data_IF_869211763103
#
_entry.id   IF_869211763103
#
_cell.length_a   1.000
_cell.length_b   1.000
_cell.length_c   1.000
_cell.angle_alpha   90.00
_cell.angle_beta   90.00
_cell.angle_gamma   90.00
#
_symmetry.space_group_name_H-M   'P 1'
#
loop_
_entity.id
_entity.type
_entity.pdbx_description
1 polymer ?
#
# COMPACT_ATOMS: atom_id res chain seq x y z
N UNK A 1 43.30 -16.11 15.98
CA UNK A 1 42.06 -15.60 16.12
C UNK A 1 41.07 -16.54 16.37
N UNK A 2 40.45 -16.93 17.69
CA UNK A 2 39.50 -17.99 17.55
C UNK A 2 38.58 -17.94 18.21
N UNK A 3 37.63 -18.22 16.92
CA UNK A 3 35.74 -18.22 16.61
C UNK A 3 35.22 -18.76 18.14
N UNK A 4 34.77 -18.21 19.01
CA UNK A 4 33.89 -19.00 19.98
C UNK A 4 32.79 -19.45 19.32
N UNK A 5 32.69 -20.59 19.58
CA UNK A 5 31.59 -21.70 18.97
C UNK A 5 30.65 -21.77 20.13
N UNK A 6 29.44 -21.01 20.74
CA UNK A 6 28.75 -21.32 21.59
C UNK A 6 27.33 -22.25 20.86
N UNK A 7 27.45 -22.91 20.82
CA UNK A 7 26.89 -24.54 20.80
C UNK A 7 26.01 -24.72 21.67
N UNK A 8 25.04 -24.03 22.18
CA UNK A 8 24.16 -24.73 23.38
C UNK A 8 23.20 -26.05 22.56
N UNK A 9 23.92 -27.34 22.30
CA UNK A 9 22.64 -28.58 22.37
C UNK A 9 22.37 -28.63 24.05
N UNK A 10 21.28 -29.15 24.00
CA UNK A 10 20.58 -29.55 25.30
C UNK A 10 20.44 -31.23 24.70
N UNK A 11 21.58 -31.65 26.00
CA UNK A 11 21.85 -32.54 25.89
C UNK A 11 20.20 -33.19 26.59
N UNK A 12 19.61 -34.27 25.93
CA UNK A 12 18.51 -34.86 26.84
C UNK A 12 18.96 -36.04 27.39
N UNK A 13 19.18 -35.87 28.74
CA UNK A 13 19.80 -36.84 29.43
C UNK A 13 18.38 -38.14 30.06
N UNK A 14 18.36 -38.74 29.01
CA UNK A 14 17.86 -40.56 28.92
C UNK A 14 18.84 -41.23 30.35
N UNK A 15 17.61 -40.92 31.61
CA UNK A 15 17.60 -41.92 32.64
C UNK A 15 16.76 -42.91 32.75
N UNK A 16 16.48 -44.10 32.58
CA UNK A 16 15.36 -44.86 33.00
C UNK A 16 15.02 -45.12 33.84
N UNK A 17 13.76 -45.96 34.04
CA UNK A 17 12.94 -46.32 35.07
C UNK A 17 12.57 -46.20 36.35
N UNK A 18 11.39 -45.79 36.96
CA UNK A 18 10.73 -45.60 38.03
C UNK A 18 9.46 -44.72 38.13
N UNK A 19 7.99 -45.17 37.72
CA UNK A 19 6.94 -44.52 37.96
C UNK A 19 6.82 -43.08 37.34
N UNK A 20 6.01 -43.37 35.79
CA UNK A 20 5.64 -42.16 35.12
C UNK A 20 4.46 -41.91 35.42
N UNK A 21 4.80 -40.83 36.44
CA UNK A 21 3.78 -39.61 37.20
C UNK A 21 3.74 -39.01 35.74
N UNK A 22 2.58 -38.66 35.03
CA UNK A 22 2.10 -37.94 34.24
C UNK A 22 2.39 -36.46 34.70
N UNK A 23 3.34 -35.75 34.59
CA UNK A 23 3.73 -35.12 34.83
C UNK A 23 3.08 -33.91 33.93
N UNK A 24 1.45 -33.54 34.37
CA UNK A 24 1.08 -32.71 33.43
C UNK A 24 1.49 -31.64 32.74
N UNK A 25 2.17 -31.74 31.99
CA UNK A 25 2.82 -30.37 31.00
C UNK A 25 1.47 -29.62 31.20
N UNK A 26 1.90 -28.32 31.43
CA UNK A 26 1.08 -27.21 31.71
C UNK A 26 1.18 -27.02 30.53
N UNK A 27 0.29 -26.51 29.18
CA UNK A 27 0.68 -26.17 28.21
C UNK A 27 -0.08 -24.60 28.53
N UNK A 28 1.27 -23.95 28.77
CA UNK A 28 0.76 -22.57 28.41
C UNK A 28 -0.07 -22.22 27.39
N UNK A 29 -1.23 -21.28 27.20
CA UNK A 29 -2.14 -20.85 26.40
C UNK A 29 -0.89 -19.99 25.38
N UNK A 30 -1.15 -20.45 24.23
CA UNK A 30 -0.46 -19.96 23.05
C UNK A 30 -1.38 -18.68 22.68
N UNK A 31 -1.38 -17.57 23.10
CA UNK A 31 -1.58 -16.36 22.58
C UNK A 31 -0.98 -15.95 21.05
N UNK A 32 -2.15 -15.70 19.95
CA UNK A 32 -1.97 -15.07 18.73
C UNK A 32 -2.62 -13.96 18.74
N UNK A 33 -1.77 -12.60 17.84
CA UNK A 33 -2.25 -11.31 18.00
C UNK A 33 -2.91 -11.30 16.25
N UNK A 34 -3.58 -10.29 16.24
CA UNK A 34 -4.72 -9.87 14.88
C UNK A 34 -4.10 -8.45 14.93
N UNK A 35 -3.16 -8.13 14.05
CA UNK A 35 -2.99 -6.40 13.98
C UNK A 35 -4.10 -6.15 12.28
N UNK A 36 -4.78 -5.00 12.45
CA UNK A 36 -5.77 -4.54 11.20
C UNK A 36 -5.18 -2.91 10.92
N UNK A 37 -4.98 -2.60 9.65
CA UNK A 37 -4.51 -1.64 9.50
C UNK A 37 -5.19 -0.86 8.61
N UNK A 38 -5.82 0.17 8.56
CA UNK A 38 -6.44 0.39 7.41
C UNK A 38 -6.08 1.11 6.09
N UNK A 39 -5.00 1.08 6.44
CA UNK A 39 -4.01 1.56 5.02
C UNK A 39 -4.44 0.64 4.53
N UNK A 40 -4.04 -0.67 4.51
CA UNK A 40 -4.16 -1.86 3.36
C UNK A 40 -5.87 -2.16 3.30
N UNK A 41 -6.33 -1.57 3.29
CA UNK A 41 -7.91 -1.95 2.53
C UNK A 41 -7.86 -1.40 1.13
N UNK A 42 -9.00 -2.14 0.50
CA UNK A 42 -9.27 -1.46 -0.65
C UNK A 42 -10.32 -0.54 -0.27
N UNK A 43 -9.65 0.96 -0.68
CA UNK A 43 -10.24 2.04 -0.58
C UNK A 43 -11.20 2.13 -1.37
N UNK A 44 -11.55 1.52 -2.80
CA UNK A 44 -12.37 2.06 -3.73
C UNK A 44 -13.76 0.81 -3.04
N UNK A 45 -13.46 -0.39 -3.06
CA UNK A 45 -14.77 -0.73 -2.31
C UNK A 45 -15.07 -0.44 -0.89
N UNK A 46 -14.02 -0.43 0.05
CA UNK A 46 -14.16 0.66 1.20
C UNK A 46 -13.55 2.20 1.97
N UNK A 47 -14.16 3.08 0.81
CA UNK A 47 -13.41 4.17 1.04
C UNK A 47 -13.48 4.85 2.48
N UNK A 48 -14.17 4.48 3.78
CA UNK A 48 -14.18 4.98 4.80
C UNK A 48 -13.00 4.19 5.66
N UNK A 49 -12.09 4.70 6.62
CA UNK A 49 -11.44 3.47 7.37
C UNK A 49 -11.67 3.11 8.04
N UNK A 50 -12.93 3.41 8.83
CA UNK A 50 -14.10 2.95 10.04
C UNK A 50 -14.90 1.92 9.42
N UNK A 51 -14.84 0.68 8.46
CA UNK A 51 -15.55 0.09 8.07
C UNK A 51 -15.06 -0.81 6.72
N UNK A 52 -14.65 -1.73 6.89
CA UNK A 52 -14.00 -2.25 5.50
C UNK A 52 -13.73 -3.98 5.98
N UNK A 53 -13.35 -4.49 4.90
CA UNK A 53 -13.10 -5.85 5.17
C UNK A 53 -11.98 -6.11 4.97
N UNK A 54 -11.16 -6.70 5.81
CA UNK A 54 -9.83 -7.56 5.72
C UNK A 54 -10.20 -9.23 4.95
N UNK A 55 -9.52 -8.94 3.91
CA UNK A 55 -9.54 -10.04 2.87
C UNK A 55 -8.75 -11.31 3.82
N UNK A 56 -9.32 -12.29 3.82
CA UNK A 56 -8.19 -13.80 4.14
C UNK A 56 -7.75 -14.47 3.15
N UNK A 57 -6.48 -15.00 3.15
CA UNK A 57 -6.19 -16.00 1.84
C UNK A 57 -6.41 -16.78 2.69
N UNK A 58 -6.88 -17.87 2.21
CA UNK A 58 -7.17 -19.01 2.18
C UNK A 58 -6.03 -20.35 1.80
N UNK A 59 -5.34 -19.66 1.04
CA UNK A 59 -3.96 -20.60 0.74
C UNK A 59 -3.04 -20.46 1.32
N UNK A 60 -2.45 -21.06 2.44
CA UNK A 60 -1.08 -21.12 2.76
C UNK A 60 -0.14 -21.25 2.12
N UNK A 61 -0.17 -21.06 0.46
CA UNK A 61 1.00 -20.41 -0.08
C UNK A 61 0.70 -19.64 -0.63
N UNK A 62 0.00 -18.34 0.13
CA UNK A 62 -0.16 -16.72 -0.52
C UNK A 62 1.15 -16.50 -0.02
N UNK A 63 2.00 -16.50 -1.35
CA UNK A 63 3.41 -16.13 -1.15
C UNK A 63 3.28 -14.73 -0.64
N UNK A 64 4.67 -13.93 -0.22
CA UNK A 64 5.17 -12.50 0.13
C UNK A 64 4.44 -12.06 -0.69
N UNK A 65 4.17 -12.27 -2.33
CA UNK A 65 4.00 -11.37 -3.61
C UNK A 65 2.56 -11.19 -3.98
N UNK A 66 1.80 -11.66 -3.21
CA UNK A 66 0.27 -11.50 -3.48
C UNK A 66 -0.36 -10.47 -3.12
N UNK A 67 0.81 -9.00 -3.31
CA UNK A 67 0.48 -7.78 -3.32
C UNK A 67 -0.47 -7.30 -3.91
N UNK A 68 -1.68 -7.49 -4.36
CA UNK A 68 -2.99 -6.93 -4.98
C UNK A 68 -3.51 -5.64 -5.43
N UNK A 69 -2.08 -4.76 -6.06
CA UNK A 69 -2.67 -3.54 -5.95
C UNK A 69 -3.73 -3.20 -7.30
N UNK A 70 -5.17 -3.05 -6.84
CA UNK A 70 -6.09 -2.84 -7.76
C UNK A 70 -6.12 -1.91 -8.56
N UNK A 71 -4.94 -1.17 -8.01
CA UNK A 71 -5.16 0.78 -8.42
C UNK A 71 -3.93 0.95 -9.46
N UNK A 72 -4.28 1.93 -10.54
CA UNK A 72 -3.63 2.95 -11.60
C UNK A 72 -2.56 2.94 -10.91
N UNK A 73 -1.59 3.35 -10.96
CA UNK A 73 0.45 3.54 -9.92
C UNK A 73 0.35 4.76 -10.42
N UNK A 74 -0.34 6.12 -9.83
CA UNK A 74 -0.27 7.19 -9.30
C UNK A 74 1.92 7.70 -8.86
N UNK A 75 2.13 6.94 -8.12
CA UNK A 75 3.28 7.08 -7.76
C UNK A 75 4.51 7.33 -8.85
N UNK A 76 3.88 6.12 -9.79
CA UNK A 76 5.19 6.28 -10.77
C UNK A 76 4.64 7.21 -11.99
N UNK A 77 3.00 7.45 -12.19
CA UNK A 77 2.96 8.57 -12.85
C UNK A 77 3.38 9.98 -12.67
N UNK A 78 3.89 10.60 -13.49
CA UNK A 78 4.62 12.03 -13.58
C UNK A 78 3.56 12.96 -12.76
N UNK A 79 4.10 13.54 -11.91
CA UNK A 79 3.40 14.88 -11.43
C UNK A 79 4.01 16.10 -11.82
N UNK A 80 5.19 16.28 -12.61
CA UNK A 80 5.07 17.67 -13.76
C UNK A 80 5.19 17.24 -14.89
N UNK A 81 3.45 16.85 -15.73
CA UNK A 81 3.76 16.93 -17.05
C UNK A 81 2.56 18.40 -16.97
N UNK A 82 3.17 19.14 -18.03
CA UNK A 82 2.01 19.74 -18.36
C UNK A 82 1.29 19.26 -19.97
N UNK A 83 0.15 19.56 -19.85
CA UNK A 83 -0.61 19.00 -21.01
C UNK A 83 -1.56 20.75 -21.39
N UNK A 84 -0.80 21.17 -22.26
CA UNK A 84 -1.48 22.07 -22.78
C UNK A 84 -2.02 22.46 -24.01
N UNK A 85 -3.37 22.68 -23.87
CA UNK A 85 -4.51 21.94 -24.58
C UNK A 85 -4.54 20.45 -25.43
N UNK A 86 -4.25 19.39 -24.36
CA UNK A 86 -3.91 18.20 -24.98
C UNK A 86 -2.51 17.77 -25.12
N UNK A 87 -1.78 18.61 -25.83
CA UNK A 87 -0.24 18.29 -26.06
C UNK A 87 0.53 18.58 -24.69
N UNK A 88 1.35 17.60 -25.53
CA UNK A 88 2.91 17.06 -24.10
C UNK A 88 3.86 18.09 -24.64
N UNK A 89 3.75 19.40 -22.99
CA UNK A 89 4.64 20.07 -23.00
C UNK A 89 5.68 19.90 -21.55
N UNK A 90 6.95 19.16 -22.14
CA UNK A 90 7.77 18.75 -21.07
C UNK A 90 8.26 20.29 -20.44
N UNK A 91 8.65 20.22 -19.23
CA UNK A 91 8.81 21.19 -18.66
C UNK A 91 10.72 20.92 -18.49
N UNK A 92 11.48 22.19 -18.90
CA UNK A 92 12.65 22.44 -18.96
C UNK A 92 13.55 22.83 -17.49
N UNK A 93 15.19 22.33 -17.17
CA UNK A 93 15.56 22.93 -16.27
C UNK A 93 16.04 24.46 -17.00
N UNK A 94 16.09 25.26 -15.91
CA UNK A 94 16.30 26.93 -16.65
C UNK A 94 18.01 27.44 -16.09
N UNK A 95 18.34 26.76 -15.26
CA UNK A 95 19.80 26.85 -14.73
C UNK A 95 20.10 25.89 -13.66
N UNK A 96 21.46 26.39 -13.21
CA UNK A 96 22.14 25.58 -12.39
C UNK A 96 23.27 24.60 -12.63
N UNK A 97 23.82 23.68 -11.93
CA UNK A 97 24.95 22.64 -12.10
C UNK A 97 24.29 21.21 -11.95
N UNK A 98 25.03 20.36 -12.32
CA UNK A 98 24.29 19.02 -11.99
C UNK A 98 23.97 18.20 -10.13
N UNK A 99 23.92 19.18 -9.44
CA UNK A 99 23.85 18.87 -8.38
C UNK A 99 22.85 19.89 -7.63
N UNK A 100 22.56 20.76 -8.65
CA UNK A 100 21.31 21.14 -7.93
C UNK A 100 20.67 22.49 -9.32
N UNK A 101 19.37 22.33 -9.92
CA UNK A 101 19.02 22.63 -11.20
C UNK A 101 17.73 23.28 -10.58
N UNK A 102 17.93 24.38 -11.15
CA UNK A 102 15.99 25.42 -11.19
C UNK A 102 15.63 24.94 -11.95
N UNK A 103 14.42 24.62 -11.73
CA UNK A 103 13.34 24.05 -12.12
C UNK A 103 12.35 24.92 -12.68
N UNK A 104 11.52 24.06 -13.56
CA UNK A 104 10.51 24.88 -15.16
C UNK A 104 9.53 26.09 -13.75
N UNK A 105 10.13 27.34 -14.43
CA UNK A 105 8.96 28.31 -13.58
C UNK A 105 7.24 28.01 -13.43
N UNK A 106 6.94 27.37 -14.73
CA UNK A 106 5.79 26.26 -14.34
C UNK A 106 5.17 25.54 -13.37
N UNK A 107 6.28 25.13 -12.48
CA UNK A 107 6.33 24.20 -11.26
C UNK A 107 5.69 25.30 -10.45
N UNK A 108 4.35 24.54 -9.93
CA UNK A 108 3.49 25.54 -8.85
C UNK A 108 3.58 25.59 -7.21
N UNK A 109 4.10 24.54 -6.96
CA UNK A 109 4.27 23.91 -5.76
C UNK A 109 4.78 25.31 -4.96
N UNK A 110 4.09 25.81 -3.88
CA UNK A 110 4.21 26.54 -2.53
C UNK A 110 4.94 26.18 -1.80
N UNK A 111 5.07 24.76 -1.61
CA UNK A 111 4.85 24.29 -0.16
C UNK A 111 6.69 24.31 -0.28
N UNK A 112 7.61 24.56 0.81
CA UNK A 112 9.15 24.13 0.87
C UNK A 112 8.85 22.78 0.96
N UNK A 113 10.19 22.02 0.18
CA UNK A 113 10.50 20.50 0.69
C UNK A 113 9.30 19.97 -0.48
N UNK A 114 8.40 20.05 -1.09
CA UNK A 114 7.20 19.57 -1.23
C UNK A 114 7.63 18.22 -2.41
N UNK A 115 9.07 18.93 -3.13
CA UNK A 115 9.80 17.58 -3.68
C UNK A 115 10.43 16.72 -2.80
N UNK A 116 11.23 16.81 -2.23
CA UNK A 116 11.68 16.67 -0.96
C UNK A 116 11.84 14.69 -1.31
N UNK A 117 12.88 13.95 -1.52
CA UNK A 117 12.28 12.29 -1.75
C UNK A 117 12.04 11.89 -2.45
N UNK A 118 11.70 12.54 -4.01
CA UNK A 118 11.12 12.38 -5.00
C UNK A 118 12.07 12.15 -6.13
N UNK A 119 11.58 11.46 -6.71
CA UNK A 119 12.87 11.36 -7.98
C UNK A 119 12.49 12.77 -9.68
N UNK A 120 13.33 12.98 -9.79
CA UNK A 120 13.36 13.42 -11.25
C UNK A 120 14.39 12.62 -12.51
N UNK A 121 13.46 12.55 -13.46
CA UNK A 121 13.40 11.76 -14.90
C UNK A 121 13.69 13.04 -15.82
N UNK A 122 15.23 12.52 -15.63
CA UNK A 122 16.00 13.78 -16.94
C UNK A 122 16.22 12.96 -18.31
N UNK A 123 15.39 13.78 -19.16
CA UNK A 123 15.79 13.37 -21.07
C UNK A 123 16.39 14.42 -21.30
N UNK A 124 17.43 13.92 -22.44
CA UNK A 124 18.69 14.47 -23.14
C UNK A 124 17.67 15.69 -23.83
N UNK A 125 18.85 17.27 -23.16
CA UNK A 125 18.82 18.54 -23.56
C UNK A 125 18.99 18.19 -25.45
N UNK A 126 19.24 17.41 -26.33
CA UNK A 126 19.62 17.58 -27.60
C UNK A 126 17.80 17.43 -28.20
N UNK A 127 16.82 17.16 -27.17
CA UNK A 127 15.74 16.43 -28.15
C UNK A 127 14.79 17.62 -27.91
N UNK A 128 14.57 18.16 -28.40
CA UNK A 128 13.18 19.11 -28.81
C UNK A 128 11.86 18.26 -28.37
N UNK A 129 12.01 17.24 -29.07
CA UNK A 129 10.46 16.59 -28.97
C UNK A 129 10.64 15.08 -28.54
N UNK A 130 10.33 14.99 -27.86
CA UNK A 130 10.57 13.41 -27.02
C UNK A 130 10.45 12.29 -28.02
N UNK A 131 11.21 11.58 -28.79
CA UNK A 131 10.57 10.07 -29.76
C UNK A 131 10.48 8.87 -28.49
N UNK A 132 9.69 7.68 -29.32
CA UNK A 132 9.68 6.60 -28.38
C UNK A 132 11.76 6.51 -28.68
N UNK A 133 12.40 6.90 -29.13
CA UNK A 133 13.96 6.44 -28.91
C UNK A 133 14.56 7.30 -27.99
N UNK A 134 14.26 8.75 -27.86
CA UNK A 134 14.23 9.52 -26.76
C UNK A 134 14.81 9.36 -25.43
N UNK A 135 13.92 8.31 -25.25
CA UNK A 135 13.89 7.71 -23.17
C UNK A 135 14.98 6.56 -23.30
N UNK A 136 15.34 6.49 -24.03
CA UNK A 136 17.00 5.43 -24.01
C UNK A 136 18.22 6.36 -22.25
N UNK A 137 18.51 8.05 -22.70
CA UNK A 137 19.14 8.45 -22.25
C UNK A 137 18.32 9.07 -20.97
N UNK A 138 17.51 8.63 -20.63
CA UNK A 138 16.76 8.61 -19.00
C UNK A 138 17.73 8.23 -17.89
N UNK A 139 17.85 9.68 -17.06
CA UNK A 139 18.66 9.58 -16.10
C UNK A 139 17.74 9.86 -14.72
N UNK A 140 17.94 9.07 -13.29
CA UNK A 140 16.99 9.43 -12.58
C UNK A 140 17.77 9.79 -11.48
N UNK A 141 17.48 10.83 -10.76
CA UNK A 141 18.54 11.13 -9.24
C UNK A 141 17.36 11.44 -8.14
N UNK A 142 17.52 11.53 -6.84
CA UNK A 142 16.63 11.76 -5.87
C UNK A 142 16.73 13.38 -5.82
N UNK A 143 15.60 13.61 -5.30
CA UNK A 143 15.54 15.62 -4.72
C UNK A 143 15.90 15.64 -3.57
N UNK A 144 17.13 15.77 -3.45
CA UNK A 144 17.27 16.21 -1.79
C UNK A 144 16.18 17.25 -1.12
N UNK A 145 16.64 18.05 -1.26
CA UNK A 145 15.73 19.92 -1.00
C UNK A 145 15.17 20.69 -2.29
N UNK A 146 13.93 21.11 -1.91
CA UNK A 146 13.18 22.23 -2.76
C UNK A 146 13.33 23.16 -2.47
N UNK A 147 13.62 24.09 -2.68
CA UNK A 147 12.83 25.51 -3.02
C UNK A 147 12.06 26.22 -3.84
N UNK A 148 10.94 26.28 -2.71
CA UNK A 148 9.36 26.76 -3.29
C UNK A 148 9.77 28.18 -3.80
N UNK A 149 10.36 29.05 -3.45
CA UNK A 149 10.49 30.14 -3.68
C UNK A 149 11.77 30.39 -5.43
N UNK A 150 12.98 29.46 -5.27
CA UNK A 150 13.90 29.84 -5.96
C UNK A 150 13.66 29.07 -6.96
N UNK A 151 12.54 27.87 -6.81
CA UNK A 151 12.41 26.50 -7.69
C UNK A 151 13.23 25.62 -7.95
N UNK A 152 14.81 26.06 -7.16
CA UNK A 152 15.98 25.36 -7.00
C UNK A 152 15.19 23.88 -6.28
N UNK A 153 15.99 22.79 -7.26
CA UNK A 153 16.15 21.23 -6.47
C UNK A 153 17.41 21.06 -6.68
N UNK A 154 17.95 20.77 -4.99
CA UNK A 154 19.15 19.75 -4.75
C UNK A 154 19.23 18.35 -5.00
N UNK A 155 19.97 17.66 -5.91
CA UNK A 155 20.16 16.57 -5.86
C UNK A 155 20.64 15.73 -4.50
N UNK A 156 20.26 14.19 -4.56
CA UNK A 156 21.19 13.53 -3.38
C UNK A 156 22.31 13.11 -4.57
N UNK A 157 22.46 12.97 -5.54
CA UNK A 157 23.68 12.31 -6.47
C UNK A 157 23.53 13.45 -7.29
N UNK A 158 24.63 13.61 -8.03
CA UNK A 158 24.61 14.54 -9.47
C UNK A 158 24.11 13.63 -10.59
N UNK A 159 22.80 14.77 -11.72
CA UNK A 159 22.91 14.30 -12.76
C UNK A 159 23.83 14.22 -13.66
N UNK A 160 24.20 13.15 -14.47
CA UNK A 160 25.21 13.00 -15.46
C UNK A 160 25.16 14.12 -16.53
N UNK A 161 26.24 13.86 -16.99
CA UNK A 161 26.67 14.95 -17.80
C UNK A 161 25.59 15.70 -18.72
N UNK A 162 24.17 14.40 -19.53
CA UNK A 162 23.26 14.96 -20.47
C UNK A 162 21.80 15.62 -19.65
N UNK A 163 22.23 15.95 -18.14
CA UNK A 163 21.09 16.80 -17.44
C UNK A 163 21.62 18.36 -17.60
N UNK A 164 21.61 18.99 -18.88
CA UNK A 164 22.49 20.23 -18.98
C UNK A 164 20.83 21.50 -18.71
N UNK A 165 21.38 22.47 -18.49
CA UNK A 165 19.99 23.68 -18.51
C UNK A 165 19.17 23.12 -20.16
N UNK A 166 17.74 23.69 -20.16
CA UNK A 166 16.81 22.92 -21.24
C UNK A 166 16.84 21.57 -21.28
N UNK A 167 17.45 20.77 -20.67
CA UNK A 167 16.88 19.47 -20.51
C UNK A 167 15.61 19.15 -19.94
N UNK A 168 14.69 18.34 -20.51
CA UNK A 168 13.49 17.95 -20.57
C UNK A 168 13.54 17.40 -18.88
N UNK A 169 12.46 17.51 -18.27
CA UNK A 169 12.31 16.61 -16.92
C UNK A 169 11.11 16.40 -16.98
N UNK A 170 11.16 15.17 -15.84
CA UNK A 170 9.80 14.58 -15.00
C UNK A 170 9.83 14.28 -14.22
N UNK A 171 9.20 15.24 -12.70
CA UNK A 171 9.51 14.52 -11.45
C UNK A 171 8.30 13.48 -11.21
N UNK A 172 8.49 12.57 -10.49
CA UNK A 172 7.72 11.18 -10.02
C UNK A 172 7.85 10.63 -8.79
N UNK A 173 7.02 10.40 -8.16
CA UNK A 173 7.22 9.87 -6.64
C UNK A 173 7.90 8.33 -6.22
N UNK A 174 7.69 7.97 -7.83
CA UNK A 174 8.03 6.24 -7.82
C UNK A 174 9.02 6.22 -9.03
N UNK A 175 10.39 5.53 -9.14
CA UNK A 175 10.56 5.33 -10.58
C UNK A 175 9.49 4.06 -10.94
N UNK A 176 9.57 4.13 -12.87
CA UNK A 176 8.60 3.07 -13.25
C UNK A 176 9.81 1.46 -12.76
N UNK A 177 9.50 0.55 -13.32
CA UNK A 177 9.91 -1.04 -12.87
C UNK A 177 10.98 -1.09 -14.16
N UNK A 178 10.43 -0.53 -15.13
CA UNK A 178 10.77 -1.36 -16.73
C UNK A 178 10.46 0.38 -17.69
N UNK A 179 11.46 0.54 -18.59
CA UNK A 179 11.63 1.27 -19.74
C UNK A 179 11.90 0.55 -20.79
N UNK A 180 11.00 0.64 -21.79
CA UNK A 180 11.89 0.26 -23.27
C UNK A 180 11.00 -0.03 -24.45
N UNK A 181 10.85 -0.38 -25.32
CA UNK A 181 10.29 -0.49 -26.64
C UNK A 181 9.11 -1.75 -26.98
N UNK A 182 8.09 -1.66 -27.85
CA UNK A 182 7.45 -2.86 -28.37
C UNK A 182 8.32 -3.43 -29.43
N UNK A 183 9.23 -4.45 -29.35
CA UNK A 183 9.87 -5.36 -30.52
C UNK A 183 9.16 -6.16 -31.46
N UNK A 184 7.66 -6.71 -31.16
CA UNK A 184 7.03 -7.68 -31.53
C UNK A 184 5.61 -7.98 -30.89
N UNK A 185 4.69 -7.85 -31.83
CA UNK A 185 3.38 -7.91 -31.48
C UNK A 185 2.57 -9.51 -32.16
N UNK A 186 2.42 -9.81 -31.53
CA UNK A 186 1.56 -11.75 -31.96
C UNK A 186 0.10 -11.48 -30.86
N UNK A 187 -1.15 -10.84 -31.77
CA UNK A 187 -2.22 -10.95 -30.86
C UNK A 187 -1.95 -10.18 -29.96
N UNK A 188 -2.25 -11.03 -28.51
CA UNK A 188 -2.49 -9.70 -27.41
C UNK A 188 -0.78 -10.08 -26.45
N UNK A 189 -0.10 -10.82 -27.56
CA UNK A 189 1.08 -11.31 -26.82
C UNK A 189 2.09 -9.91 -27.26
N UNK A 190 2.84 -9.17 -26.08
CA UNK A 190 3.86 -8.29 -26.64
C UNK A 190 4.97 -8.89 -26.67
N UNK A 191 5.89 -8.39 -27.10
CA UNK A 191 7.76 -8.63 -26.73
C UNK A 191 8.07 -7.26 -26.10
N UNK A 192 8.94 -6.76 -25.71
CA UNK A 192 9.37 -5.90 -25.03
C UNK A 192 11.06 -6.12 -25.33
N UNK A 193 12.07 -4.54 -25.52
CA UNK A 193 13.17 -4.52 -25.50
C UNK A 193 13.35 -3.67 -25.02
N UNK A 194 14.40 -4.20 -24.12
CA UNK A 194 15.26 -3.16 -23.63
C UNK A 194 16.63 -2.17 -24.57
N UNK A 195 16.65 -0.74 -24.69
CA UNK A 195 17.35 0.32 -25.19
C UNK A 195 18.81 -0.42 -25.10
N UNK A 196 19.41 -0.76 -26.38
CA UNK A 196 20.85 -0.72 -26.00
C UNK A 196 21.84 0.23 -25.27
N UNK A 197 22.38 -0.02 -24.47
CA UNK A 197 22.80 1.02 -23.45
C UNK A 197 21.80 1.74 -22.57
N UNK A 198 20.67 1.67 -22.22
CA UNK A 198 20.02 3.06 -22.18
C UNK A 198 18.35 2.59 -21.68
N UNK A 199 18.50 1.60 -21.04
CA UNK A 199 16.79 0.75 -20.20
C UNK A 199 16.92 1.20 -18.91
N UNK A 200 16.29 1.61 -18.08
CA UNK A 200 15.71 1.91 -16.94
C UNK A 200 15.15 0.41 -16.35
N UNK A 201 15.70 -0.08 -15.44
CA UNK A 201 15.14 -1.52 -14.41
C UNK A 201 15.49 -2.89 -15.40
N UNK A 202 14.28 -3.38 -14.74
CA UNK A 202 14.05 -4.93 -15.19
C UNK A 202 12.62 -5.43 -15.22
N UNK A 203 11.87 -6.17 -16.11
CA UNK A 203 10.97 -6.71 -16.27
C UNK A 203 10.51 -7.48 -15.21
N UNK A 204 9.57 -7.46 -14.27
CA UNK A 204 9.56 -7.95 -12.85
C UNK A 204 9.15 -9.38 -13.39
N UNK A 205 9.75 -10.53 -12.30
CA UNK A 205 9.26 -11.90 -12.41
C UNK A 205 7.78 -12.35 -11.34
N UNK A 206 7.58 -11.42 -10.50
CA UNK A 206 6.84 -11.68 -9.95
C UNK A 206 5.23 -11.92 -10.82
N UNK A 207 4.66 -13.39 -11.69
CA UNK A 207 3.56 -12.67 -12.49
C UNK A 207 1.77 -12.76 -11.01
N UNK A 208 2.00 -12.85 -10.00
CA UNK A 208 1.17 -12.83 -9.36
C UNK A 208 0.41 -11.60 -9.28
N UNK A 209 1.68 -10.42 -9.30
CA UNK A 209 1.57 -8.97 -8.63
C UNK A 209 0.89 -8.07 -10.05
N UNK A 210 -0.09 -7.08 -9.74
CA UNK A 210 -0.51 -6.70 -11.03
C UNK A 210 0.38 -5.12 -11.04
N UNK A 211 0.67 -5.43 -12.59
CA UNK A 211 1.70 -4.41 -13.64
C UNK A 211 0.29 -3.21 -14.40
N UNK A 212 1.01 -2.08 -14.96
CA UNK A 212 0.54 -1.29 -15.48
C UNK A 212 1.30 -0.25 -16.64
N UNK A 213 1.21 -1.15 -17.91
CA UNK A 213 2.07 -0.70 -18.95
C UNK A 213 1.29 0.91 -19.21
N UNK A 214 2.13 1.82 -19.43
CA UNK A 214 2.14 2.77 -19.83
C UNK A 214 2.67 3.32 -21.33
N UNK A 215 1.67 3.57 -22.45
CA UNK A 215 2.31 3.84 -23.68
C UNK A 215 2.97 5.60 -23.93
N UNK A 216 3.94 5.71 -24.33
CA UNK A 216 4.96 7.33 -24.13
C UNK A 216 5.13 6.86 -26.00
N UNK A 217 3.88 7.57 -26.51
CA UNK A 217 3.72 7.63 -27.76
C UNK A 217 4.25 8.96 -28.40
N UNK A 218 4.85 9.48 -29.67
CA UNK A 218 5.24 10.76 -29.79
C UNK A 218 4.28 11.60 -29.72
N UNK A 219 4.52 12.82 -29.06
CA UNK A 219 4.02 13.81 -28.87
C UNK A 219 3.05 14.61 -30.39
N UNK A 220 2.50 13.79 -31.23
CA UNK A 220 1.81 14.09 -32.33
C UNK A 220 -0.11 13.48 -32.32
N UNK A 221 -0.27 12.92 -31.19
CA UNK A 221 -1.48 12.65 -30.99
C UNK A 221 -2.10 12.77 -29.25
N UNK A 222 -2.74 13.60 -28.69
CA UNK A 222 -3.20 13.43 -27.32
C UNK A 222 -3.85 12.43 -26.55
N UNK A 223 -4.43 11.39 -27.62
CA UNK A 223 -5.22 10.39 -27.28
C UNK A 223 -4.77 8.97 -26.55
N UNK A 224 -3.55 8.89 -27.00
CA UNK A 224 -2.46 7.71 -27.07
C UNK A 224 -1.68 7.49 -25.58
N UNK A 225 -2.12 8.30 -24.58
CA UNK A 225 -1.00 8.53 -23.20
C UNK A 225 -2.15 7.66 -22.52
N UNK A 226 -2.34 5.96 -22.50
CA UNK A 226 -3.46 4.81 -22.10
C UNK A 226 -2.07 4.56 -21.19
N UNK A 227 -2.97 4.44 -19.83
CA UNK A 227 -2.71 3.36 -19.26
C UNK A 227 -3.40 2.19 -19.71
N UNK A 228 -2.65 0.91 -19.25
CA UNK A 228 -3.42 -0.65 -19.26
C UNK A 228 -2.87 -1.38 -18.16
N UNK A 229 -4.06 -2.21 -17.74
CA UNK A 229 -3.50 -3.22 -16.67
C UNK A 229 -3.00 -4.29 -17.77
N UNK A 230 -1.97 -4.47 -17.52
CA UNK A 230 -0.82 -6.18 -17.78
C UNK A 230 -0.74 -7.46 -16.82
N UNK A 231 -0.75 -8.51 -17.65
CA UNK A 231 -0.54 -9.46 -17.11
C UNK A 231 1.06 -10.02 -17.42
N UNK A 232 2.10 -10.48 -16.37
CA UNK A 232 3.25 -10.97 -17.18
C UNK A 232 3.53 -12.10 -17.48
N UNK A 233 4.22 -12.50 -18.72
CA UNK A 233 4.33 -14.06 -18.97
C UNK A 233 5.11 -14.65 -18.03
N UNK A 234 5.01 -16.12 -17.46
CA UNK A 234 5.89 -17.08 -17.30
C UNK A 234 6.91 -17.56 -17.73
N UNK A 235 6.77 -17.28 -19.24
CA UNK A 235 7.60 -18.20 -20.43
C UNK A 235 8.76 -17.59 -20.86
N UNK A 236 8.52 -15.88 -20.58
CA UNK A 236 9.48 -15.30 -21.07
C UNK A 236 9.67 -13.63 -20.65
N UNK A 237 10.76 -13.28 -20.01
CA UNK A 237 10.58 -12.20 -18.82
C UNK A 237 10.39 -11.19 -19.81
N UNK A 238 10.65 -10.92 -21.01
CA UNK A 238 10.69 -9.68 -22.07
C UNK A 238 9.03 -9.94 -22.36
N UNK A 239 8.28 -10.82 -22.60
CA UNK A 239 6.77 -11.06 -23.10
C UNK A 239 5.30 -10.70 -22.05
N UNK A 240 4.67 -9.92 -22.35
CA UNK A 240 3.48 -9.34 -21.74
C UNK A 240 2.05 -9.68 -22.29
N UNK A 241 0.76 -9.81 -21.64
CA UNK A 241 -0.64 -10.29 -22.57
C UNK A 241 -0.96 -9.16 -21.77
N UNK A 242 -1.31 -8.56 -22.89
CA UNK A 242 -2.30 -7.49 -22.65
C UNK A 242 -3.89 -7.99 -22.60
N UNK A 243 -4.14 -6.99 -20.98
CA UNK A 243 -5.71 -7.82 -20.38
C UNK A 243 -7.21 -7.04 -21.24
N UNK A 244 -6.38 -5.97 -22.17
CA UNK A 244 -7.34 -5.35 -22.65
C UNK A 244 -6.91 -4.61 -24.37
N UNK A 245 -7.37 -3.94 -25.20
CA UNK A 245 -7.46 -3.49 -26.68
C UNK A 245 -6.44 -2.26 -26.45
N UNK A 246 -5.15 -2.31 -26.10
CA UNK A 246 -4.71 -1.03 -26.75
C UNK A 246 -3.51 -0.97 -27.89
N UNK A 247 -4.08 -0.18 -28.61
CA UNK A 247 -3.37 0.07 -29.65
C UNK A 247 -1.99 0.04 -29.67
N UNK A 248 -0.74 -0.66 -29.73
CA UNK A 248 0.37 -0.47 -29.68
C UNK A 248 1.04 -1.04 -31.03
N UNK A 249 2.27 -0.41 -31.73
CA UNK A 249 3.11 -0.20 -32.61
C UNK A 249 4.38 -1.04 -32.01
N UNK A 250 5.00 -1.62 -32.86
CA UNK A 250 6.22 -1.82 -33.53
C UNK A 250 7.74 -0.69 -33.21
N UNK A 251 8.16 -0.19 -31.62
CA UNK A 251 8.81 0.89 -31.33
C UNK A 251 8.37 1.97 -30.84
N UNK A 252 6.66 1.39 -30.14
CA UNK A 252 6.26 2.29 -29.25
C UNK A 252 7.03 2.34 -28.00
N UNK A 253 7.23 3.55 -27.74
CA UNK A 253 7.96 3.16 -25.85
C UNK A 253 7.24 3.10 -24.98
N UNK A 254 7.89 2.71 -23.95
CA UNK A 254 6.63 1.63 -22.45
C UNK A 254 7.06 2.16 -21.74
N UNK A 255 6.50 2.44 -20.45
CA UNK A 255 6.71 1.61 -19.06
C UNK A 255 5.82 1.13 -18.77
N UNK A 256 6.46 0.01 -17.67
CA UNK A 256 6.38 -0.60 -16.67
C UNK A 256 6.22 -0.22 -15.77
N UNK A 257 4.77 -0.04 -15.11
CA UNK A 257 4.69 0.65 -13.91
C UNK A 257 3.93 -0.46 -12.57
N UNK A 258 5.11 -0.32 -11.48
CA UNK A 258 4.63 -1.42 -10.67
C UNK A 258 3.07 -1.13 -9.54
N UNK A 259 3.06 -2.02 -8.93
CA UNK A 259 1.27 -1.78 -8.33
C UNK A 259 1.64 -0.77 -7.37
N UNK A 260 0.14 0.17 -7.52
CA UNK A 260 0.43 1.52 -6.45
C UNK A 260 0.11 0.68 -5.42
N UNK A 261 0.17 2.23 -4.21
CA UNK A 261 0.45 1.81 -2.75
C UNK A 261 -1.02 1.54 -2.11
N UNK A 262 -1.98 1.18 -2.79
CA UNK A 262 -3.37 0.59 -2.44
C UNK A 262 -3.14 -1.05 -2.42
N UNK A 263 -1.98 -1.42 -1.62
CA UNK A 263 -1.27 -2.98 -1.55
C UNK A 263 -2.76 -3.06 -0.82
N UNK A 264 -3.86 -4.13 -0.92
CA UNK A 264 -4.30 -4.93 0.10
C UNK A 264 -3.44 -6.10 0.69
N UNK A 265 -3.69 -6.44 1.77
CA UNK A 265 -2.81 -7.04 2.21
C UNK A 265 -3.76 -8.21 2.80
N UNK A 266 -4.09 -9.54 2.29
CA UNK A 266 -4.79 -10.49 2.75
C UNK A 266 -4.27 -10.68 4.67
N UNK A 267 -4.83 -10.79 5.39
CA UNK A 267 -4.93 -11.16 6.48
C UNK A 267 -4.10 -12.31 6.71
N UNK A 268 -3.00 -13.06 6.87
CA UNK A 268 -2.27 -14.21 7.01
C UNK A 268 -2.08 -15.07 8.11
N UNK A 269 -3.04 -15.90 8.20
CA UNK A 269 -3.47 -16.83 9.08
C UNK A 269 -2.65 -18.40 9.07
N UNK A 270 -1.57 -17.96 9.58
CA UNK A 270 -0.32 -19.67 9.57
C UNK A 270 -0.88 -19.96 10.92
N UNK A 271 -2.03 -21.38 11.01
CA UNK A 271 -1.88 -22.88 11.33
C UNK A 271 -0.23 -23.18 11.33
N UNK A 272 0.62 -23.15 12.77
CA UNK A 272 2.15 -23.79 12.90
C UNK A 272 1.95 -25.15 12.22
N UNK A 273 1.38 -25.53 11.48
CA UNK A 273 1.06 -27.16 11.19
C UNK A 273 0.13 -27.49 10.07
N UNK A 274 0.15 -28.73 9.15
CA UNK A 274 -0.70 -29.25 8.45
C UNK A 274 -2.31 -29.38 8.57
N UNK A 275 -2.57 -28.91 10.19
CA UNK A 275 -4.04 -28.89 10.35
C UNK A 275 -5.09 -27.60 9.31
N UNK A 276 -6.03 -28.54 8.94
CA UNK A 276 -7.31 -27.37 8.62
C UNK A 276 -7.26 -26.33 9.08
N UNK A 277 -7.29 -25.30 8.61
CA UNK A 277 -7.93 -24.21 8.87
C UNK A 277 -9.55 -24.16 9.17
N UNK A 278 -10.18 -24.61 10.42
CA UNK A 278 -11.40 -24.40 10.66
C UNK A 278 -11.71 -23.88 11.93
N UNK A 279 -12.69 -23.27 11.87
CA UNK A 279 -13.56 -22.19 12.78
C UNK A 279 -13.94 -22.99 13.37
N UNK A 280 -13.57 -22.19 14.89
CA UNK A 280 -13.90 -22.77 16.28
C UNK A 280 -13.90 -21.33 17.31
N UNK A 281 -13.75 -21.62 18.67
CA UNK A 281 -13.75 -20.98 19.51
C UNK A 281 -12.70 -20.30 19.82
N UNK A 282 -13.05 -18.50 20.06
CA UNK A 282 -11.76 -18.07 20.32
C UNK A 282 -12.35 -17.02 21.63
N UNK A 283 -11.56 -17.24 22.66
CA UNK A 283 -11.28 -15.84 22.92
C UNK A 283 -10.67 -14.82 22.41
N UNK A 284 -11.54 -13.47 22.30
CA UNK A 284 -10.46 -12.48 21.87
C UNK A 284 -10.29 -11.23 22.97
N UNK A 285 -9.95 -10.49 22.82
CA UNK A 285 -9.15 -9.35 23.83
C UNK A 285 -8.68 -8.24 23.06
N UNK A 286 -8.81 -7.19 23.48
CA UNK A 286 -8.79 -5.64 22.53
C UNK A 286 -7.77 -5.23 23.65
N UNK A 287 -6.61 -4.84 22.95
CA UNK A 287 -4.68 -4.37 23.55
C UNK A 287 -5.15 -2.85 23.26
N UNK A 288 -5.28 -2.78 21.61
CA UNK A 288 -5.37 -1.17 21.68
C UNK A 288 -6.10 -1.20 20.49
N UNK A 289 -6.65 0.28 20.31
CA UNK A 289 -7.47 0.84 19.17
C UNK A 289 -7.04 2.12 19.23
N UNK A 290 -6.26 2.61 17.83
CA UNK A 290 -5.97 4.00 17.48
C UNK A 290 -6.74 4.31 16.48
N UNK A 291 -7.87 5.76 16.53
CA UNK A 291 -8.46 6.10 15.78
C UNK A 291 -7.99 8.25 15.50
N UNK A 292 -8.11 8.38 14.34
CA UNK A 292 -8.03 9.65 14.20
C UNK A 292 -9.21 10.40 15.45
N UNK A 293 -7.52 11.69 15.95
CA UNK A 293 -8.78 12.83 16.71
C UNK A 293 -8.85 13.84 15.39
N UNK A 294 -10.13 13.67 14.80
CA UNK A 294 -10.81 14.25 13.69
C UNK A 294 -12.39 14.64 14.01
N UNK A 295 -12.33 15.82 13.29
CA UNK A 295 -14.06 15.86 13.42
C UNK A 295 -14.67 15.47 12.49
N UNK A 296 -15.99 14.53 13.46
CA UNK A 296 -16.74 13.88 13.39
C UNK A 296 -18.10 14.54 11.81
N UNK A 297 -18.31 13.81 11.40
CA UNK A 297 -19.68 14.17 10.24
C UNK A 297 -20.97 13.14 10.46
N UNK A 298 -21.19 12.59 11.46
CA UNK A 298 -21.86 11.61 11.93
C UNK A 298 -22.61 12.27 13.41
N UNK A 299 -23.44 11.40 13.77
CA UNK A 299 -24.38 11.53 14.82
C UNK A 299 -24.31 13.06 15.69
N UNK A 300 -23.54 13.56 16.05
CA UNK A 300 -23.92 14.73 16.88
C UNK A 300 -22.36 16.07 16.91
N UNK A 301 -21.54 15.59 15.43
CA UNK A 301 -20.60 16.27 15.33
C UNK A 301 -19.46 16.23 16.06
N UNK A 302 -18.97 16.75 15.67
CA UNK A 302 -18.02 17.22 17.40
C UNK A 302 -16.53 16.58 16.63
N UNK A 303 -15.15 16.53 18.13
CA UNK A 303 -14.66 15.52 18.03
C UNK A 303 -14.87 14.28 19.31
N UNK A 304 -13.83 13.23 18.76
CA UNK A 304 -14.24 11.61 19.84
C UNK A 304 -14.73 11.56 21.42
N UNK A 305 -13.90 12.70 21.85
CA UNK A 305 -13.54 13.11 23.46
C UNK A 305 -15.31 13.54 23.57
N UNK A 306 -16.43 13.70 22.50
CA UNK A 306 -17.60 14.09 22.87
C UNK A 306 -18.28 12.80 23.07
N UNK A 307 -18.04 11.77 22.73
CA UNK A 307 -19.00 10.74 22.93
C UNK A 307 -18.19 9.47 23.96
N UNK A 308 -19.22 9.26 25.07
CA UNK A 308 -18.89 8.50 26.40
C UNK A 308 -17.56 6.94 25.88
N UNK A 309 -18.07 6.57 24.63
CA UNK A 309 -17.65 5.09 24.51
C UNK A 309 -18.27 5.13 22.54
N UNK A 310 -17.36 4.17 22.00
CA UNK A 310 -17.49 4.02 20.89
C UNK A 310 -17.88 2.35 20.75
N UNK A 311 -17.88 1.69 19.47
CA UNK A 311 -18.44 0.21 19.48
C UNK A 311 -17.56 -0.18 18.39
N UNK A 312 -16.88 -1.72 18.58
CA UNK A 312 -15.88 -2.12 17.39
C UNK A 312 -16.34 -3.23 17.61
N UNK A 313 -16.64 -4.00 16.49
CA UNK A 313 -17.41 -4.77 15.54
C UNK A 313 -16.24 -5.54 14.78
N UNK A 314 -15.77 -7.03 14.62
CA UNK A 314 -15.06 -7.83 14.20
C UNK A 314 -15.73 -9.41 14.00
N UNK A 315 -16.39 -9.42 12.86
CA UNK A 315 -16.96 -10.44 12.25
C UNK A 315 -16.38 -11.47 10.73
N UNK A 316 -16.92 -12.50 10.82
CA UNK A 316 -16.85 -13.31 9.74
C UNK A 316 -18.14 -13.30 9.12
N UNK A 317 -17.53 -13.93 7.15
CA UNK A 317 -19.14 -13.09 6.48
C UNK A 317 -20.52 -14.22 6.26
N UNK A 318 -19.91 -15.70 6.37
CA UNK A 318 -21.04 -16.79 6.14
C UNK A 318 -21.88 -16.73 6.97
N UNK A 319 -21.89 -15.83 7.92
CA UNK A 319 -22.68 -16.16 9.07
C UNK A 319 -22.29 -14.99 9.88
N UNK A 320 -23.62 -14.13 10.41
CA UNK A 320 -23.36 -13.14 11.82
C UNK A 320 -23.64 -14.29 12.71
N UNK A 321 -22.28 -15.24 13.03
CA UNK A 321 -22.00 -16.06 14.16
C UNK A 321 -22.07 -15.50 15.56
N UNK A 322 -21.69 -14.34 15.33
CA UNK A 322 -21.11 -13.44 15.99
C UNK A 322 -22.20 -11.99 16.21
N UNK A 323 -23.16 -12.88 17.11
CA UNK A 323 -24.36 -12.32 17.53
C UNK A 323 -24.67 -11.90 18.93
N UNK A 324 -25.04 -10.87 19.33
CA UNK A 324 -25.27 -10.50 20.74
C UNK A 324 -24.23 -10.90 21.50
N UNK A 325 -22.53 -10.93 21.50
CA UNK A 325 -21.45 -10.79 22.59
C UNK A 325 -21.62 -10.31 23.68
N UNK A 326 -22.58 -9.21 23.64
CA UNK A 326 -22.60 -8.07 24.88
C UNK A 326 -24.33 -8.24 25.21
N UNK A 327 -24.50 -8.53 26.41
CA UNK A 327 -25.96 -8.37 26.47
C UNK A 327 -25.61 -6.57 26.91
N UNK A 328 -26.80 -6.02 26.14
CA UNK A 328 -27.38 -4.31 26.36
C UNK A 328 -28.83 -4.55 26.26
N UNK A 329 -29.35 -3.35 26.43
CA UNK A 329 -30.41 -2.39 25.71
C UNK A 329 -30.67 -1.93 24.84
N UNK A 330 -29.32 -1.62 24.56
CA UNK A 330 -28.81 -0.69 23.21
C UNK A 330 -29.25 -2.03 21.91
N UNK A 331 -30.30 -1.30 20.95
CA UNK A 331 -30.62 -2.22 20.12
C UNK A 331 -29.53 -2.25 19.13
N UNK A 332 -28.47 -1.55 18.83
CA UNK A 332 -27.62 -1.33 17.88
C UNK A 332 -26.13 -2.35 18.44
N UNK A 333 -26.06 -3.10 19.32
CA UNK A 333 -25.14 -4.04 19.87
C UNK A 333 -25.14 -5.19 19.32
N UNK A 334 -26.17 -5.64 18.61
CA UNK A 334 -26.14 -6.97 17.93
C UNK A 334 -24.86 -7.54 17.26
N UNK A 335 -24.19 -6.67 17.16
CA UNK A 335 -22.54 -7.38 16.09
C UNK A 335 -21.36 -6.86 16.79
N UNK A 336 -21.51 -6.10 17.76
CA UNK A 336 -20.77 -5.37 18.48
C UNK A 336 -19.75 -6.42 19.51
N UNK A 337 -18.56 -6.77 19.73
CA UNK A 337 -17.44 -7.18 19.89
C UNK A 337 -17.09 -6.19 21.65
N UNK A 338 -16.87 -4.83 21.38
CA UNK A 338 -16.14 -4.31 22.44
C UNK A 338 -16.73 -2.96 22.35
N UNK A 339 -17.44 -2.51 23.28
CA UNK A 339 -17.29 -1.16 24.05
C UNK A 339 -16.37 -0.72 24.53
N UNK A 340 -15.91 0.11 23.47
CA UNK A 340 -14.99 0.85 23.78
C UNK A 340 -14.79 2.43 24.47
N UNK A 341 -14.40 2.54 26.15
CA UNK A 341 -14.82 3.86 26.45
C UNK A 341 -14.04 4.66 25.69
N UNK A 342 -14.28 5.91 25.52
CA UNK A 342 -13.51 7.43 25.44
C UNK A 342 -13.06 7.85 26.90
N UNK A 343 -12.27 7.82 27.84
CA UNK A 343 -12.01 8.42 29.11
C UNK A 343 -11.36 9.30 29.22
N UNK A 344 -10.27 9.90 27.95
CA UNK A 344 -9.11 10.82 27.88
C UNK A 344 -9.59 11.96 27.21
N UNK A 345 -9.74 13.08 27.50
CA UNK A 345 -9.25 14.49 27.26
C UNK A 345 -7.91 14.23 26.41
N UNK A 346 -8.12 14.41 24.94
CA UNK A 346 -6.59 14.24 24.34
C UNK A 346 -6.83 15.36 24.01
N UNK A 347 -5.73 15.99 24.20
CA UNK A 347 -4.92 17.50 23.51
C UNK A 347 -4.70 17.62 22.14
N UNK A 348 -3.54 17.94 21.92
CA UNK A 348 -3.60 18.39 20.18
C UNK A 348 -2.57 17.42 19.63
N UNK A 349 -3.29 15.99 19.63
CA UNK A 349 -2.20 14.52 19.41
C UNK A 349 -3.49 14.30 18.21
N UNK A 350 -2.60 14.02 17.27
CA UNK A 350 -3.38 13.30 15.87
C UNK A 350 -4.39 12.38 15.93
N UNK A 351 -3.73 11.40 16.88
CA UNK A 351 -4.83 9.99 17.16
C UNK A 351 -5.05 10.00 18.94
N UNK A 352 -6.05 9.44 18.59
CA UNK A 352 -6.66 8.62 20.51
C UNK A 352 -6.38 7.54 20.09
N UNK A 353 -5.60 7.05 20.96
CA UNK A 353 -5.49 5.56 21.60
C UNK A 353 -6.14 4.98 22.87
N UNK A 354 -7.16 4.67 22.21
CA UNK A 354 -8.35 3.63 23.34
C UNK A 354 -7.28 2.55 23.81
N UNK A 355 -6.96 2.45 24.69
CA UNK A 355 -6.31 1.12 25.74
C UNK A 355 -7.19 0.81 27.11
N UNK A 356 -7.23 -0.32 27.54
CA UNK A 356 -7.43 -0.74 28.41
C UNK A 356 -9.36 -1.29 29.05
N UNK A 357 -9.89 -1.53 27.46
CA UNK A 357 -11.14 -1.85 27.07
C UNK A 357 -11.09 -3.25 28.56
N UNK A 358 -10.26 -3.80 28.95
CA UNK A 358 -9.69 -5.49 29.46
C UNK A 358 -10.74 -6.29 29.00
N UNK A 359 -11.57 -5.59 27.68
CA UNK A 359 -13.06 -6.64 27.63
C UNK A 359 -12.37 -8.18 26.63
N UNK A 360 -12.78 -8.97 27.74
CA UNK A 360 -12.53 -10.34 26.97
C UNK A 360 -14.09 -11.26 26.29
N UNK A 361 -13.81 -11.41 25.13
CA UNK A 361 -15.18 -11.96 24.60
C UNK A 361 -14.74 -13.57 23.55
N UNK A 362 -15.74 -14.03 24.27
CA UNK A 362 -15.84 -15.37 23.19
C UNK A 362 -16.56 -15.47 22.02
N UNK A 363 -16.01 -16.01 21.12
CA UNK A 363 -16.59 -15.75 19.71
C UNK A 363 -16.25 -16.89 19.23
N UNK A 364 -17.16 -17.11 18.27
CA UNK A 364 -16.96 -18.38 16.32
C UNK A 364 -16.15 -17.43 15.46
N UNK A 365 -14.48 -17.56 15.88
CA UNK A 365 -13.81 -17.13 14.93
C UNK A 365 -13.73 -18.21 13.94
N UNK A 366 -13.59 -17.97 12.20
CA UNK A 366 -13.19 -18.66 10.73
C UNK A 366 -12.08 -18.33 10.18
N UNK A 367 -10.62 -18.45 10.86
CA UNK A 367 -9.81 -17.77 9.86
C UNK A 367 -9.56 -18.52 8.12
N UNK A 368 -10.26 -18.94 7.55
CA UNK A 368 -10.99 -19.19 6.47
C UNK A 368 -11.62 -17.87 5.79
N UNK A 369 -12.36 -17.42 6.63
CA UNK A 369 -13.30 -16.37 5.77
C UNK A 369 -12.38 -14.61 6.39
N UNK A 370 -13.45 -14.17 5.02
CA UNK A 370 -13.06 -12.37 5.20
C UNK A 370 -13.06 -11.94 6.49
N UNK A 371 -12.82 -10.93 7.43
CA UNK A 371 -12.97 -10.64 8.57
C UNK A 371 -13.20 -8.97 8.29
N UNK A 372 -14.31 -9.03 8.99
CA UNK A 372 -15.07 -7.55 8.49
C UNK A 372 -15.19 -6.53 9.61
N UNK A 373 -14.30 -5.93 9.52
CA UNK A 373 -13.98 -4.85 10.81
C UNK A 373 -14.73 -3.44 10.57
N UNK A 374 -15.70 -2.89 11.65
CA UNK A 374 -16.57 -1.78 12.15
C UNK A 374 -16.18 -0.70 13.11
N UNK A 375 -16.61 0.53 13.09
CA UNK A 375 -16.42 1.22 14.55
C UNK A 375 -17.82 2.08 14.13
N UNK A 376 -18.80 1.93 15.38
CA UNK A 376 -19.83 2.49 15.67
C UNK A 376 -19.90 3.64 16.27
N UNK A 377 -20.39 4.49 16.31
CA UNK A 377 -21.02 5.55 17.98
C UNK A 377 -22.23 4.45 18.04
N UNK A 378 -22.41 5.22 19.33
CA UNK A 378 -23.54 4.76 20.64
C UNK A 378 -24.81 4.38 19.82
N UNK A 379 -24.96 5.26 18.95
CA UNK A 379 -26.40 4.90 18.36
C UNK A 379 -26.28 3.97 16.95
N UNK A 380 -25.43 3.42 16.64
CA UNK A 380 -25.11 2.65 15.45
C UNK A 380 -25.08 3.06 14.64
N UNK A 381 -24.52 4.40 14.41
CA UNK A 381 -24.15 5.14 13.01
C UNK A 381 -22.68 4.71 12.95
N UNK A 382 -21.90 4.31 11.77
CA UNK A 382 -20.42 3.93 11.27
C UNK A 382 -19.83 5.85 11.89
N UNK A 383 -18.77 5.73 12.55
CA UNK A 383 -18.11 6.60 12.31
C UNK A 383 -17.37 6.88 11.14
N UNK A 384 -18.05 8.65 10.42
CA UNK A 384 -17.07 8.92 9.41
C UNK A 384 -16.51 10.87 9.98
N UNK A 385 -15.52 10.62 9.19
CA UNK A 385 -15.04 12.29 10.00
C UNK A 385 -14.66 13.32 8.46
N UNK A 386 -15.22 14.55 8.76
CA UNK A 386 -15.14 15.66 7.77
C UNK A 386 -14.13 15.63 6.95
N UNK A 387 -12.90 14.74 7.02
CA UNK A 387 -11.85 14.72 5.77
C UNK A 387 -12.29 13.38 5.17
N UNK A 388 -12.31 13.93 4.00
CA UNK A 388 -11.95 12.58 3.10
C UNK A 388 -10.26 11.37 2.80
N UNK A 389 -9.94 10.44 3.09
CA UNK A 389 -9.57 9.11 2.79
C UNK A 389 -8.79 9.57 1.60
N UNK A 390 -7.53 10.03 1.19
CA UNK A 390 -7.15 10.24 -0.11
C UNK A 390 -7.81 8.96 -1.10
N UNK A 391 -8.80 8.55 -2.05
CA UNK A 391 -8.63 7.96 -3.20
C UNK A 391 -7.64 7.20 -3.91
N UNK A 392 -7.28 5.91 -4.31
CA UNK A 392 -6.68 5.76 -5.11
C UNK A 392 -6.70 6.43 -6.54
N UNK A 393 -5.52 6.58 -6.81
CA UNK A 393 -3.98 6.09 -6.35
C UNK A 393 -3.12 7.10 -5.55
N UNK A 394 -3.29 7.48 -4.60
CA UNK A 394 -2.94 8.71 -4.12
C UNK A 394 -2.47 7.55 -2.80
N UNK A 395 -1.69 7.67 -1.52
CA UNK A 395 -1.51 7.46 -0.24
C UNK A 395 -2.28 8.03 0.49
N UNK A 396 -2.73 6.53 1.28
CA UNK A 396 -3.58 6.83 2.23
C UNK A 396 -3.34 8.02 3.14
N UNK A 397 -4.51 8.61 3.42
CA UNK A 397 -4.28 9.92 4.32
C UNK A 397 -3.54 9.58 5.63
N UNK A 398 -2.78 9.35 6.09
CA UNK A 398 -2.36 8.88 7.35
C UNK A 398 -2.70 9.60 8.62
N UNK A 399 -3.28 10.75 8.52
CA UNK A 399 -3.98 11.49 9.25
C UNK A 399 -5.65 10.65 9.92
N UNK A 400 -6.31 9.89 8.91
CA UNK A 400 -6.89 9.06 8.68
C UNK A 400 -7.34 7.91 8.92
N UNK A 401 -6.02 6.76 9.13
CA UNK A 401 -6.24 5.60 9.22
C UNK A 401 -6.19 5.13 10.28
N UNK A 402 -7.02 4.06 10.11
CA UNK A 402 -6.98 3.27 12.10
C UNK A 402 -6.29 1.93 12.02
N UNK A 403 -5.60 1.72 13.88
CA UNK A 403 -5.00 0.68 13.81
C UNK A 403 -5.89 0.10 14.92
N UNK A 404 -6.05 -1.69 15.04
CA UNK A 404 -6.37 -2.18 16.17
C UNK A 404 -5.40 -3.89 16.17
N UNK A 405 -5.05 -3.46 17.29
CA UNK A 405 -4.60 -4.98 17.83
C UNK A 405 -5.39 -5.71 18.56
N UNK A 406 -5.83 -7.06 18.12
CA UNK A 406 -6.43 -7.95 19.18
C UNK A 406 -5.59 -8.81 19.34
N UNK A 407 -5.36 -9.77 20.79
CA UNK A 407 -5.05 -10.92 21.38
C UNK A 407 -5.77 -11.79 21.02
N UNK A 408 -5.68 -13.20 20.57
CA UNK A 408 -6.43 -14.43 20.36
C UNK A 408 -5.92 -15.85 21.15
N UNK A 409 -7.20 -16.12 21.26
CA UNK A 409 -6.51 -17.68 22.22
C UNK A 409 -7.88 -19.05 21.69
N UNK A 410 -7.42 -19.66 21.04
CA UNK A 410 -8.18 -20.86 20.69
C UNK A 410 -8.61 -21.13 21.92
N UNK A 411 -9.60 -21.87 22.33
CA UNK A 411 -10.47 -22.34 23.68
C UNK A 411 -10.69 -23.66 23.08
#
# INVERSE_FOLDING_TARGET
MSSINTGYQSQMISTGYGNSDKLNKTTLPVYKYLDIDSTYRSRIDYPDPNSFVVRNSNSSNVSSNNLVAYNLPVYSFPMSQLYVAGLFSPLKFQSGGTDNLTLDTRETSTVPNFYAGYFIESIDSLITTPTPTSYSTVQYTTIASYNNTSKQAAFTSPLGTNAVINSNYIIRKNKPLFIGNVSAIVGNLVTLTKPAGAGYGFIPNDFNSVYYLRVRKSATSSLDNRIVQITLSSANPNQLTLNSNLSLSVNDSIEIIGPGQNIITSLRYASGGSQSIQGGDYELELLWLSVPNQILDVGYGGSLDRYPYIYCSLYTGITNTTQQVLYSNNPYTSKVIFKVPVNEYFGDTSFITLKDSKAKQTIYFDPSQDLFFELTLPDGTVISFNEFDNMPPYPPNPFLQINILVSMRKL
#
